data_IF_061819789147
#
_entry.id   IF_061819789147
#
_cell.length_a   1.000
_cell.length_b   1.000
_cell.length_c   1.000
_cell.angle_alpha   90.00
_cell.angle_beta   90.00
_cell.angle_gamma   90.00
#
_symmetry.space_group_name_H-M   'P 1'
#
loop_
_entity.id
_entity.type
_entity.pdbx_description
1 polymer ?
#
# COMPACT_ATOMS: atom_id res chain seq x y z
N UNK A 1 -13.61 9.94 7.68
CA UNK A 1 -13.12 9.09 5.96
C UNK A 1 -13.61 7.50 6.33
N UNK A 2 -13.45 6.64 5.22
CA UNK A 2 -14.06 5.04 5.51
C UNK A 2 -13.25 4.01 4.27
N UNK A 3 -13.08 3.19 4.64
CA UNK A 3 -12.67 2.17 3.69
C UNK A 3 -14.11 1.21 3.46
N UNK A 4 -13.95 0.48 2.42
CA UNK A 4 -14.59 -1.03 2.37
C UNK A 4 -13.81 -1.84 2.57
N UNK A 5 -13.85 -3.34 3.20
CA UNK A 5 -12.74 -4.21 3.41
C UNK A 5 -13.44 -5.55 3.85
N UNK A 6 -13.07 -6.54 2.84
CA UNK A 6 -13.14 -7.59 2.43
C UNK A 6 -13.78 -8.60 4.46
N UNK A 7 -14.91 -8.78 4.71
CA UNK A 7 -15.06 -9.42 6.10
C UNK A 7 -13.93 -10.31 6.67
N UNK A 8 -13.63 -10.80 6.03
CA UNK A 8 -11.90 -12.09 6.05
C UNK A 8 -10.79 -11.89 6.50
N UNK A 9 -10.71 -10.45 6.25
CA UNK A 9 -9.17 -9.84 6.93
C UNK A 9 -10.00 -9.65 8.50
N UNK A 10 -11.19 -9.27 8.67
CA UNK A 10 -11.68 -9.27 10.29
C UNK A 10 -11.29 -10.62 10.98
N UNK A 11 -12.03 -11.66 10.05
CA UNK A 11 -12.68 -13.13 10.56
C UNK A 11 -12.37 -13.98 9.25
N UNK A 12 -10.85 -14.65 9.55
CA UNK A 12 -9.87 -15.47 8.79
C UNK A 12 -10.85 -16.25 8.48
N UNK A 13 -11.91 -16.72 9.21
CA UNK A 13 -12.79 -18.27 9.41
C UNK A 13 -13.86 -18.27 8.15
N UNK A 14 -14.04 -16.71 7.81
CA UNK A 14 -14.54 -17.06 6.30
C UNK A 14 -14.23 -17.44 4.73
N UNK A 15 -12.94 -17.54 5.08
CA UNK A 15 -11.73 -18.14 3.79
C UNK A 15 -11.98 -19.78 3.65
N UNK A 16 -11.98 -19.96 2.95
CA UNK A 16 -12.11 -21.55 2.60
C UNK A 16 -10.89 -22.59 3.50
N UNK A 17 -11.11 -23.63 3.67
CA UNK A 17 -10.17 -24.56 4.40
C UNK A 17 -8.74 -24.27 3.82
N UNK A 18 -7.73 -24.26 4.77
CA UNK A 18 -6.15 -24.57 4.86
C UNK A 18 -5.60 -23.48 3.71
N UNK A 19 -6.38 -22.59 3.55
CA UNK A 19 -5.92 -21.31 2.36
C UNK A 19 -5.12 -19.87 3.49
N UNK A 20 -5.24 -19.82 4.46
CA UNK A 20 -4.97 -18.89 5.34
C UNK A 20 -3.75 -19.19 6.36
N UNK A 21 -2.71 -18.64 5.71
CA UNK A 21 -1.43 -18.34 5.70
C UNK A 21 -0.78 -18.06 7.14
N UNK A 22 -0.10 -17.42 8.14
CA UNK A 22 0.54 -16.64 9.09
C UNK A 22 0.82 -15.49 8.30
N UNK A 23 1.63 -15.51 7.27
CA UNK A 23 1.55 -14.33 6.62
C UNK A 23 0.31 -13.29 6.13
N UNK A 24 -0.70 -14.10 6.54
CA UNK A 24 -1.54 -13.13 6.02
C UNK A 24 -2.46 -13.01 7.46
N UNK A 25 -2.46 -13.80 7.81
CA UNK A 25 -2.68 -13.06 9.47
C UNK A 25 -2.18 -12.27 9.93
N UNK A 26 -1.05 -11.81 9.79
CA UNK A 26 0.16 -11.01 9.91
C UNK A 26 -0.60 -9.30 9.00
N UNK A 27 -0.43 -9.50 7.91
CA UNK A 27 -1.00 -8.48 7.01
C UNK A 27 -2.53 -8.04 7.54
N UNK A 28 -3.17 -9.08 7.85
CA UNK A 28 -4.97 -8.86 7.96
C UNK A 28 -4.57 -7.76 9.28
N UNK A 29 -3.90 -8.64 10.37
CA UNK A 29 -3.83 -7.47 11.83
C UNK A 29 -3.12 -5.80 11.66
N UNK A 30 -2.34 -6.41 10.58
CA UNK A 30 -1.65 -4.78 10.30
C UNK A 30 -2.65 -4.03 9.52
N UNK A 31 -3.09 -4.47 8.83
CA UNK A 31 -4.22 -3.71 7.79
C UNK A 31 -5.29 -2.98 8.46
N UNK A 32 -5.87 -3.72 10.11
CA UNK A 32 -6.79 -3.60 10.56
C UNK A 32 -6.14 -2.20 11.31
N UNK A 33 -4.74 -2.31 11.76
CA UNK A 33 -3.96 -1.34 12.93
C UNK A 33 -3.91 0.01 11.86
N UNK A 34 -3.86 0.25 11.00
CA UNK A 34 -3.71 0.98 9.99
C UNK A 34 -5.03 1.80 10.02
N UNK A 35 -6.02 1.09 10.14
CA UNK A 35 -6.95 1.71 10.12
C UNK A 35 -7.21 2.27 11.44
N UNK A 36 -6.68 1.93 12.38
CA UNK A 36 -7.11 2.55 14.13
C UNK A 36 -5.82 3.73 14.09
N UNK A 37 -4.38 3.73 13.80
CA UNK A 37 -3.74 4.41 13.83
C UNK A 37 -3.96 5.98 13.58
N UNK A 38 -4.60 5.25 11.76
CA UNK A 38 -4.72 6.47 10.99
C UNK A 38 -6.28 7.03 10.57
N UNK A 39 -7.03 6.98 11.61
CA UNK A 39 -8.15 7.64 12.06
C UNK A 39 -9.22 6.99 11.17
N UNK A 40 -9.25 6.03 10.50
CA UNK A 40 -10.23 5.45 9.11
C UNK A 40 -10.89 4.27 9.82
N UNK A 41 -12.38 5.10 9.61
CA UNK A 41 -13.45 4.07 9.64
C UNK A 41 -13.45 3.09 8.37
N UNK A 42 -14.06 1.68 9.01
CA UNK A 42 -13.84 0.80 8.64
C UNK A 42 -15.53 -0.16 8.42
N UNK A 43 -15.64 -0.13 7.08
CA UNK A 43 -16.98 -0.86 6.77
C UNK A 43 -16.96 -2.17 6.41
N UNK A 44 -17.40 -3.35 6.95
CA UNK A 44 -16.66 -4.43 6.34
C UNK A 44 -18.17 -4.91 4.77
N UNK A 45 -17.55 -5.41 4.14
CA UNK A 45 -18.59 -5.82 2.80
C UNK A 45 -19.01 -7.19 3.25
N UNK A 46 -20.35 -7.82 2.87
CA UNK A 46 -20.42 -9.30 3.12
C UNK A 46 -19.72 -9.56 2.24
N UNK A 47 -19.62 -11.25 2.34
CA UNK A 47 -18.67 -12.13 1.83
C UNK A 47 -19.21 -13.17 0.76
N UNK A 48 -19.48 -12.93 -0.36
CA UNK A 48 -20.47 -13.78 -1.53
C UNK A 48 -20.55 -14.71 -1.57
N UNK A 49 -18.76 -15.37 -1.10
CA UNK A 49 -18.30 -16.85 -1.38
C UNK A 49 -18.98 -17.65 -0.17
N UNK A 50 -19.00 -17.00 1.43
CA UNK A 50 -19.39 -17.38 2.69
C UNK A 50 -21.00 -17.63 2.68
N UNK A 51 -21.96 -16.88 1.98
CA UNK A 51 -23.25 -16.38 2.15
C UNK A 51 -23.81 -17.77 1.07
N UNK A 52 -23.14 -18.03 0.09
CA UNK A 52 -23.38 -19.11 -1.32
C UNK A 52 -22.82 -20.18 -0.57
N UNK A 53 -21.85 -20.70 -0.13
CA UNK A 53 -21.30 -22.03 0.39
C UNK A 53 -21.24 -22.54 1.32
N UNK A 54 -21.50 -21.25 2.31
CA UNK A 54 -21.42 -21.66 3.74
C UNK A 54 -19.74 -21.16 4.08
N UNK A 55 -19.38 -21.25 5.54
CA UNK A 55 -18.72 -21.28 5.94
C UNK A 55 -17.47 -22.49 5.88
N UNK A 56 -17.59 -23.41 5.88
CA UNK A 56 -17.07 -24.72 5.78
C UNK A 56 -16.74 -25.37 4.70
N UNK A 57 -16.06 -24.82 3.96
CA UNK A 57 -15.93 -25.04 2.22
C UNK A 57 -14.71 -25.41 1.46
N UNK A 58 -14.64 -25.67 0.84
CA UNK A 58 -12.71 -26.55 0.12
C UNK A 58 -12.82 -25.28 -0.96
N UNK A 59 -11.55 -24.95 -1.30
CA UNK A 59 -11.22 -23.76 -1.95
C UNK A 59 -11.48 -24.52 -3.58
N UNK A 60 -11.55 -23.51 -4.40
CA UNK A 60 -12.06 -23.79 -5.72
C UNK A 60 -12.15 -22.49 -6.16
N UNK A 61 -12.41 -22.48 -7.69
CA UNK A 61 -12.36 -21.24 -8.54
C UNK A 61 -13.79 -20.80 -8.81
N UNK A 62 -13.48 -19.69 -9.49
CA UNK A 62 -15.05 -19.03 -9.95
C UNK A 62 -16.18 -20.04 -11.10
N UNK A 63 -15.21 -21.01 -11.80
CA UNK A 63 -16.02 -21.27 -12.57
C UNK A 63 -16.36 -22.69 -11.96
N UNK A 64 -16.12 -23.04 -11.17
CA UNK A 64 -15.83 -24.51 -10.83
C UNK A 64 -17.14 -24.54 -9.52
N UNK A 65 -17.23 -23.23 -8.81
CA UNK A 65 -18.08 -22.98 -7.35
C UNK A 65 -19.01 -22.30 -7.52
N UNK A 66 -18.72 -20.64 -8.58
CA UNK A 66 -19.25 -19.60 -8.49
C UNK A 66 -20.34 -19.46 -9.63
N UNK A 67 -19.92 -19.80 -10.97
CA UNK A 67 -20.63 -19.85 -12.18
C UNK A 67 -21.98 -19.65 -12.05
N UNK A 68 -23.19 -19.73 -11.33
CA UNK A 68 -23.99 -20.37 -11.49
C UNK A 68 -24.98 -19.00 -11.49
N UNK A 69 -26.67 -19.02 -12.24
CA UNK A 69 -27.04 -18.10 -11.89
C UNK A 69 -27.58 -17.50 -10.52
N UNK A 70 -27.54 -18.45 -9.58
CA UNK A 70 -28.05 -17.97 -8.16
C UNK A 70 -26.64 -17.15 -7.95
N UNK A 71 -25.59 -17.42 -7.67
CA UNK A 71 -24.65 -16.59 -7.43
C UNK A 71 -24.77 -15.47 -7.94
N UNK A 72 -25.06 -15.11 -9.54
CA UNK A 72 -25.89 -13.71 -10.24
C UNK A 72 -26.20 -12.90 -9.26
N UNK A 73 -27.58 -13.40 -8.76
CA UNK A 73 -28.34 -12.89 -8.07
C UNK A 73 -28.21 -12.72 -6.67
N UNK A 74 -27.61 -13.40 -6.01
CA UNK A 74 -27.15 -13.26 -5.19
C UNK A 74 -26.15 -11.78 -4.93
N UNK A 75 -25.08 -11.59 -6.14
CA UNK A 75 -23.85 -10.39 -6.46
C UNK A 75 -24.65 -9.05 -6.36
N UNK A 76 -25.80 -9.37 -7.06
CA UNK A 76 -26.91 -8.60 -7.81
C UNK A 76 -27.67 -7.50 -6.23
N UNK A 77 -28.10 -8.61 -5.90
CA UNK A 77 -28.61 -8.00 -4.31
C UNK A 77 -27.16 -7.11 -2.90
N UNK A 78 -26.46 -8.28 -2.87
CA UNK A 78 -25.05 -7.25 -2.30
C UNK A 78 -24.55 -6.17 -2.79
N UNK A 79 -24.55 -5.83 -4.30
CA UNK A 79 -23.90 -4.86 -4.77
C UNK A 79 -25.17 -3.72 -4.46
N UNK A 80 -26.20 -4.07 -4.54
CA UNK A 80 -27.37 -2.77 -3.46
C UNK A 80 -27.18 -2.19 -2.61
N UNK A 81 -26.83 -3.19 -1.75
CA UNK A 81 -27.04 -2.79 -0.05
C UNK A 81 -25.41 -2.41 -0.09
N UNK A 82 -24.34 -2.37 -0.74
CA UNK A 82 -23.03 -1.85 -0.74
C UNK A 82 -23.35 -0.40 -1.50
N UNK A 83 -24.16 -0.18 -2.42
CA UNK A 83 -24.14 1.46 -3.17
C UNK A 83 -25.39 1.80 -2.42
N UNK A 84 -26.09 1.38 -1.28
CA UNK A 84 -26.77 2.07 -0.45
C UNK A 84 -25.98 2.49 0.74
N UNK A 85 -25.27 1.81 1.08
CA UNK A 85 -23.87 2.76 2.25
C UNK A 85 -23.12 3.64 1.63
N UNK A 86 -22.88 3.27 0.42
CA UNK A 86 -22.48 4.92 -0.08
C UNK A 86 -22.74 5.76 -0.19
N UNK A 87 -24.19 5.32 -0.93
CA UNK A 87 -25.28 6.80 -0.98
C UNK A 87 -25.54 7.47 0.28
N UNK A 88 -25.49 6.57 1.33
CA UNK A 88 -25.52 7.36 2.54
C UNK A 88 -24.12 8.12 3.61
N UNK A 89 -23.36 7.40 2.98
CA UNK A 89 -21.79 7.74 3.76
C UNK A 89 -21.07 9.17 2.36
N UNK A 90 -21.20 8.88 1.71
CA UNK A 90 -20.19 9.15 0.66
C UNK A 90 -19.15 8.16 -0.26
N UNK A 91 -18.61 8.55 -0.96
CA UNK A 91 -17.41 7.76 -1.35
C UNK A 91 -16.79 7.29 -0.49
N UNK A 92 -16.19 5.99 -0.08
CA UNK A 92 -14.97 5.32 0.28
C UNK A 92 -13.83 5.97 -0.40
N UNK A 93 -12.55 5.67 0.68
CA UNK A 93 -11.03 5.84 0.05
C UNK A 93 -10.91 4.53 -0.99
N UNK A 94 -11.05 3.74 -0.23
CA UNK A 94 -10.89 2.42 -1.19
C UNK A 94 -11.29 1.12 -0.94
N UNK A 95 -11.46 -0.19 -1.79
CA UNK A 95 -11.62 -0.92 -1.50
C UNK A 95 -10.47 -2.09 -0.96
N UNK A 96 -10.84 -2.53 -0.01
CA UNK A 96 -9.18 -3.45 0.91
C UNK A 96 -9.86 -4.84 0.59
N UNK A 97 -9.28 -5.65 -0.53
CA UNK A 97 -9.82 -6.62 -0.95
C UNK A 97 -8.15 -8.10 -0.83
N UNK A 98 -8.56 -9.11 -1.04
CA UNK A 98 -7.75 -10.14 -1.21
C UNK A 98 -7.15 -10.63 -2.13
N UNK A 99 -6.07 -11.16 -2.51
CA UNK A 99 -5.79 -11.24 -4.30
C UNK A 99 -6.32 -13.18 -3.69
N UNK A 100 -6.16 -13.25 -5.02
CA UNK A 100 -6.51 -14.51 -5.66
C UNK A 100 -7.86 -15.30 -5.07
N UNK A 101 -8.80 -14.47 -4.19
CA UNK A 101 -10.15 -14.67 -4.37
C UNK A 101 -10.81 -14.50 -5.30
N UNK A 102 -11.70 -15.45 -5.53
CA UNK A 102 -12.90 -15.22 -7.25
C UNK A 102 -13.58 -14.00 -6.88
N UNK A 103 -14.12 -13.72 -5.72
CA UNK A 103 -14.87 -12.75 -5.71
C UNK A 103 -14.41 -11.32 -5.56
N UNK A 104 -13.25 -11.63 -4.56
CA UNK A 104 -13.02 -10.19 -3.85
C UNK A 104 -11.29 -9.90 -4.35
N UNK A 105 -10.73 -10.81 -4.91
CA UNK A 105 -9.23 -10.74 -5.69
C UNK A 105 -9.87 -8.89 -6.41
N UNK A 106 -8.14 -8.46 -6.42
CA UNK A 106 -8.08 -6.67 -6.45
C UNK A 106 -7.12 -7.24 -8.37
N UNK A 107 -5.83 -7.73 -8.13
CA UNK A 107 -5.45 -7.53 -9.05
C UNK A 107 -5.05 -8.94 -10.01
N UNK A 108 -5.12 -10.07 -9.15
CA UNK A 108 -5.50 -11.29 -9.48
C UNK A 108 -6.81 -12.00 -8.44
N UNK A 109 -7.23 -12.99 -9.42
CA UNK A 109 -8.02 -13.85 -9.28
C UNK A 109 -7.96 -15.66 -9.46
N UNK A 110 -8.01 -16.20 -8.76
CA UNK A 110 -8.76 -17.59 -8.85
C UNK A 110 -9.74 -17.87 -9.98
N UNK A 111 -9.76 -17.83 -10.80
CA UNK A 111 -10.84 -17.82 -12.02
C UNK A 111 -11.39 -19.20 -12.56
N UNK A 112 -10.80 -20.10 -12.82
CA UNK A 112 -10.71 -21.58 -13.45
C UNK A 112 -9.84 -21.83 -14.66
N UNK A 113 -9.41 -23.21 -15.05
CA UNK A 113 -8.90 -23.37 -16.13
C UNK A 113 -10.14 -23.55 -17.35
N UNK A 114 -9.88 -22.81 -18.19
CA UNK A 114 -10.66 -22.60 -19.60
C UNK A 114 -10.20 -23.51 -19.92
N UNK A 115 -9.12 -24.53 -20.33
CA UNK A 115 -8.35 -24.90 -21.17
C UNK A 115 -6.99 -24.03 -21.58
N UNK A 116 -6.69 -23.01 -21.71
CA UNK A 116 -6.03 -22.18 -21.89
C UNK A 116 -4.90 -21.38 -21.26
N UNK A 117 -4.93 -22.03 -20.42
CA UNK A 117 -3.73 -21.60 -18.77
C UNK A 117 -4.50 -21.75 -17.40
N UNK A 118 -3.06 -20.97 -16.67
CA UNK A 118 -3.30 -21.16 -15.22
C UNK A 118 -4.59 -20.75 -14.26
N UNK A 119 -4.88 -21.62 -13.71
CA UNK A 119 -6.22 -21.19 -12.81
C UNK A 119 -6.23 -19.86 -12.35
N UNK A 120 -5.40 -18.61 -12.35
CA UNK A 120 -5.19 -17.68 -12.10
C UNK A 120 -5.19 -16.69 -13.56
N UNK A 121 -6.16 -15.52 -13.32
CA UNK A 121 -6.58 -14.22 -14.23
C UNK A 121 -6.04 -12.60 -13.21
N UNK A 122 -5.87 -12.73 -14.36
CA UNK A 122 -5.53 -10.56 -13.88
C UNK A 122 -6.63 -9.82 -13.63
N UNK A 123 -6.93 -9.31 -13.00
CA UNK A 123 -8.48 -7.96 -12.70
C UNK A 123 -8.94 -8.66 -11.44
N UNK A 124 -9.83 -8.01 -10.68
CA UNK A 124 -11.00 -7.84 -9.75
C UNK A 124 -11.46 -9.43 -10.19
N UNK A 125 -11.75 -10.08 -8.95
CA UNK A 125 -12.45 -11.02 -8.48
C UNK A 125 -14.42 -10.60 -8.63
N UNK A 126 -15.29 -10.96 -9.35
CA UNK A 126 -15.82 -10.75 -9.56
C UNK A 126 -17.54 -10.14 -8.67
N UNK A 127 -17.04 -9.71 -7.38
CA UNK A 127 -17.75 -8.89 -6.83
C UNK A 127 -16.76 -7.67 -6.68
N UNK A 128 -15.96 -7.69 -6.53
CA UNK A 128 -15.25 -5.92 -6.70
C UNK A 128 -15.14 -5.60 -8.26
N UNK A 129 -15.33 -6.26 -8.98
CA UNK A 129 -15.69 -5.56 -10.35
C UNK A 129 -16.97 -4.90 -10.51
N UNK A 130 -17.64 -5.30 -9.74
CA UNK A 130 -18.45 -4.38 -9.60
C UNK A 130 -19.31 -3.15 -9.07
N UNK A 131 -17.77 -3.02 -8.83
CA UNK A 131 -17.74 -1.40 -8.40
C UNK A 131 -16.09 -0.43 -8.80
N UNK A 132 -16.39 -0.32 -9.94
CA UNK A 132 -14.79 -0.45 -10.99
C UNK A 132 -14.40 1.61 -10.22
N UNK A 133 -15.05 2.34 -10.37
CA UNK A 133 -14.83 3.35 -10.16
C UNK A 133 -14.31 3.92 -8.90
N UNK A 134 -14.40 2.98 -7.88
CA UNK A 134 -13.48 2.75 -6.46
C UNK A 134 -12.07 2.29 -6.47
N UNK A 135 -11.29 2.56 -6.32
CA UNK A 135 -10.24 2.43 -5.68
C UNK A 135 -9.82 0.50 -5.13
N UNK A 136 -9.29 0.28 -5.92
CA UNK A 136 -8.99 -1.07 -4.80
C UNK A 136 -7.58 -1.41 -4.88
N UNK A 137 -7.03 -2.15 -3.10
CA UNK A 137 -5.93 -2.16 -3.03
C UNK A 137 -5.95 -4.08 -2.14
N UNK A 138 -4.73 -4.69 -2.56
CA UNK A 138 -4.63 -5.91 -2.17
C UNK A 138 -4.35 -5.47 -0.27
N UNK A 139 -4.75 -6.22 0.62
CA UNK A 139 -4.42 -6.42 1.73
C UNK A 139 -3.27 -6.16 2.13
N UNK A 140 -2.11 -7.27 0.97
CA UNK A 140 -0.74 -7.07 1.21
C UNK A 140 0.14 -5.88 1.11
N UNK A 141 -0.51 -5.00 0.04
CA UNK A 141 -0.13 -3.55 -0.12
C UNK A 141 -0.70 -2.87 1.09
N UNK A 142 -1.80 -2.70 1.23
CA UNK A 142 -2.55 -1.86 2.30
C UNK A 142 -1.99 -2.15 3.52
N UNK A 143 -1.50 -2.98 4.29
CA UNK A 143 -0.64 -2.87 5.50
C UNK A 143 0.85 -2.28 5.13
N UNK A 144 1.17 -2.08 3.67
CA UNK A 144 2.57 -1.78 3.95
C UNK A 144 2.05 0.27 4.26
N UNK A 145 2.47 0.74 5.35
CA UNK A 145 2.21 2.03 5.45
C UNK A 145 2.93 2.51 6.21
N UNK A 146 3.74 2.20 7.62
CA UNK A 146 5.00 2.85 7.91
C UNK A 146 6.14 2.89 7.06
N UNK A 147 6.49 4.56 6.63
CA UNK A 147 7.66 4.60 5.97
C UNK A 147 8.77 5.64 6.76
N UNK A 148 9.59 4.90 6.30
CA UNK A 148 10.84 5.82 6.24
C UNK A 148 11.40 6.97 5.15
N UNK A 149 11.36 7.75 5.60
CA UNK A 149 11.71 8.96 4.46
C UNK A 149 13.17 9.48 4.42
N UNK A 150 13.69 8.87 4.02
CA UNK A 150 15.67 9.05 3.55
C UNK A 150 15.73 9.95 2.80
N UNK A 151 16.32 11.15 3.24
CA UNK A 151 16.52 12.34 2.27
C UNK A 151 17.59 12.90 2.87
N UNK A 152 18.69 13.63 2.16
CA UNK A 152 18.93 14.76 2.50
C UNK A 152 18.80 15.90 2.72
N UNK A 153 19.05 16.68 3.95
CA UNK A 153 18.41 17.09 4.99
C UNK A 153 19.58 18.83 5.88
N UNK A 154 20.68 19.09 5.02
CA UNK A 154 21.23 19.65 4.97
C UNK A 154 21.33 21.21 4.55
N UNK A 155 20.33 21.31 3.82
CA UNK A 155 19.59 22.58 3.22
C UNK A 155 18.52 22.61 3.72
N UNK A 156 18.31 24.17 3.47
CA UNK A 156 17.02 24.72 4.04
C UNK A 156 15.91 24.51 2.80
N UNK A 157 16.11 24.21 1.56
CA UNK A 157 15.45 23.85 0.58
C UNK A 157 15.12 21.94 0.14
N UNK A 158 16.46 21.17 0.90
CA UNK A 158 15.91 19.75 1.02
C UNK A 158 15.07 19.69 2.11
N UNK A 159 15.12 20.51 3.42
CA UNK A 159 14.22 20.11 4.67
C UNK A 159 12.69 20.77 4.40
N UNK A 160 12.44 21.65 3.32
CA UNK A 160 11.42 21.99 3.19
C UNK A 160 10.78 20.92 2.14
N UNK A 161 11.96 20.20 1.68
CA UNK A 161 11.04 19.35 0.36
C UNK A 161 10.27 18.18 0.83
N UNK A 162 11.34 17.57 2.26
CA UNK A 162 10.79 16.71 2.97
C UNK A 162 9.67 16.56 3.64
N UNK A 163 9.60 17.70 4.51
CA UNK A 163 8.44 18.08 5.24
C UNK A 163 7.23 18.11 4.14
N UNK A 164 7.32 18.82 2.64
CA UNK A 164 6.08 18.80 2.23
C UNK A 164 5.57 17.39 1.17
N UNK A 165 7.27 16.46 1.13
CA UNK A 165 6.48 14.92 0.87
C UNK A 165 6.03 14.27 2.00
N UNK A 166 6.55 14.63 3.44
CA UNK A 166 5.94 14.01 4.86
C UNK A 166 4.44 14.16 5.08
N UNK A 167 4.41 15.56 4.28
CA UNK A 167 2.56 16.07 4.40
C UNK A 167 1.97 15.38 3.37
N UNK A 168 2.58 15.24 2.06
CA UNK A 168 1.64 14.46 1.07
C UNK A 168 0.95 12.70 1.50
N UNK A 169 2.40 11.69 1.89
CA UNK A 169 2.32 10.49 2.59
C UNK A 169 1.48 10.73 3.42
N UNK A 170 1.47 11.61 4.24
CA UNK A 170 0.46 11.82 5.57
C UNK A 170 -1.01 11.71 5.22
N UNK A 171 -1.00 12.73 4.53
CA UNK A 171 -2.89 12.83 3.80
C UNK A 171 -3.05 11.84 3.20
N UNK A 172 -2.34 10.64 2.45
CA UNK A 172 -2.29 9.82 2.30
C UNK A 172 -2.37 8.28 3.03
N UNK A 173 -2.44 8.30 4.20
CA UNK A 173 -2.52 8.00 5.51
C UNK A 173 -1.37 6.86 4.89
N UNK A 174 -0.11 7.19 5.17
CA UNK A 174 1.32 6.99 5.79
C UNK A 174 1.63 7.19 7.02
N UNK A 175 2.01 6.50 8.10
CA UNK A 175 2.93 6.85 8.99
C UNK A 175 4.43 7.02 8.63
N UNK A 176 4.56 8.18 8.75
CA UNK A 176 6.35 9.00 8.04
C UNK A 176 7.02 9.02 8.89
N UNK A 177 8.26 8.58 9.20
CA UNK A 177 9.44 8.59 10.11
C UNK A 177 10.45 9.94 9.34
N UNK A 178 10.12 11.10 9.63
CA UNK A 178 11.17 12.17 8.82
C UNK A 178 12.42 12.17 10.17
N UNK A 179 13.67 11.80 9.47
CA UNK A 179 14.72 12.52 10.65
C UNK A 179 15.07 13.34 10.70
N UNK A 180 14.85 14.34 10.19
CA UNK A 180 14.92 15.74 10.49
C UNK A 180 13.89 16.40 11.67
N UNK A 181 13.13 15.52 12.00
CA UNK A 181 12.23 16.11 12.97
C UNK A 181 12.33 15.21 14.08
N UNK A 182 13.37 14.17 14.30
CA UNK A 182 13.97 13.48 15.20
C UNK A 182 15.19 14.16 16.06
N UNK A 183 15.62 14.90 15.68
CA UNK A 183 16.95 15.21 16.15
C UNK A 183 16.21 16.75 16.77
N UNK A 184 17.38 16.52 18.03
CA UNK A 184 17.84 17.82 18.65
C UNK A 184 18.56 18.98 17.51
N UNK A 185 17.96 19.85 17.73
CA UNK A 185 18.86 21.09 16.96
C UNK A 185 20.16 21.67 17.35
N UNK A 186 20.41 20.88 18.66
CA UNK A 186 21.95 21.46 18.71
C UNK A 186 23.29 21.21 18.57
N UNK A 187 23.46 22.45 18.04
CA UNK A 187 24.99 22.90 17.08
C UNK A 187 26.04 22.15 17.73
N UNK A 188 25.44 21.93 18.80
CA UNK A 188 26.89 20.42 19.32
C UNK A 188 26.71 19.22 19.90
N UNK A 189 26.38 18.29 19.00
CA UNK A 189 26.52 16.95 19.17
C UNK A 189 27.78 16.16 19.79
N UNK A 190 27.71 15.89 21.01
CA UNK A 190 28.58 14.92 21.65
C UNK A 190 28.35 13.44 20.89
N UNK A 191 29.24 12.90 21.47
CA UNK A 191 29.47 11.26 20.83
C UNK A 191 28.26 10.57 21.09
N UNK A 192 27.90 10.83 21.98
CA UNK A 192 26.82 9.67 22.33
C UNK A 192 25.18 9.68 21.77
N UNK A 193 25.17 11.32 21.81
CA UNK A 193 24.26 12.20 20.66
C UNK A 193 23.92 11.40 19.55
N UNK A 194 25.33 11.42 18.60
CA UNK A 194 25.58 10.58 17.14
C UNK A 194 25.13 9.52 17.12
N UNK A 195 25.69 8.99 18.43
CA UNK A 195 25.06 7.26 18.50
C UNK A 195 23.89 7.10 18.50
N UNK A 196 23.31 7.54 19.35
CA UNK A 196 21.72 7.59 19.70
C UNK A 196 21.00 7.85 18.59
N UNK A 197 21.19 9.03 17.94
CA UNK A 197 20.35 9.32 16.43
C UNK A 197 20.87 8.24 15.53
N UNK A 198 21.98 7.71 15.57
CA UNK A 198 22.04 6.49 14.54
C UNK A 198 21.36 5.25 14.62
N UNK A 199 21.74 4.78 16.06
CA UNK A 199 20.74 3.74 16.45
C UNK A 199 19.45 3.67 16.39
N UNK A 200 18.58 4.86 16.31
CA UNK A 200 17.42 5.70 16.35
C UNK A 200 16.99 5.33 14.86
N UNK A 201 17.51 6.33 14.43
CA UNK A 201 17.44 5.56 12.26
C UNK A 201 17.67 4.34 11.99
N UNK A 202 18.63 3.85 12.63
CA UNK A 202 18.52 2.13 11.96
C UNK A 202 17.27 0.92 12.59
N UNK A 203 16.92 1.60 13.89
CA UNK A 203 15.39 1.19 14.39
C UNK A 203 14.51 1.03 13.81
N UNK A 204 13.99 2.65 13.10
CA UNK A 204 12.91 3.02 12.72
C UNK A 204 13.17 2.46 11.06
N UNK A 205 14.22 2.39 10.17
CA UNK A 205 14.38 1.96 9.35
C UNK A 205 14.08 0.53 9.28
N UNK A 206 14.16 -0.60 10.22
CA UNK A 206 13.96 -1.56 10.83
C UNK A 206 12.44 -2.47 10.79
N UNK A 207 11.92 -0.99 11.28
CA UNK A 207 10.37 -1.05 11.65
C UNK A 207 9.25 -0.78 10.73
N UNK A 208 9.98 0.11 9.63
CA UNK A 208 9.47 0.54 8.39
C UNK A 208 9.16 -0.45 7.43
N UNK A 209 7.72 -0.04 6.74
CA UNK A 209 7.44 -1.32 5.97
C UNK A 209 8.03 -1.13 4.27
N UNK A 210 8.39 0.38 4.36
CA UNK A 210 8.61 1.09 3.14
C UNK A 210 9.67 2.25 3.22
N UNK A 211 10.64 2.23 2.64
CA UNK A 211 11.75 3.40 2.42
C UNK A 211 11.38 3.77 1.32
N UNK A 212 11.31 5.29 1.66
CA UNK A 212 10.87 6.24 0.48
C UNK A 212 12.33 7.58 0.45
N UNK A 213 13.11 7.04 -0.84
CA UNK A 213 14.24 7.43 -0.68
C UNK A 213 14.48 9.22 -1.60
N UNK A 214 15.07 10.42 -1.06
CA UNK A 214 15.05 11.44 -2.18
C UNK A 214 16.79 10.90 -2.75
N UNK A 215 16.91 10.94 -3.46
CA UNK A 215 18.00 10.70 -4.54
C UNK A 215 18.48 11.64 -5.85
N UNK A 216 18.25 12.87 -5.16
CA UNK A 216 17.97 13.90 -6.37
C UNK A 216 19.39 14.55 -6.21
N UNK A 217 20.40 14.89 -7.07
CA UNK A 217 21.46 16.04 -6.86
C UNK A 217 22.68 14.89 -8.24
N UNK A 218 23.60 15.46 -8.08
CA UNK A 218 24.81 15.11 -8.85
C UNK A 218 24.98 13.29 -8.92
N UNK A 219 25.19 13.22 -7.32
CA UNK A 219 25.33 12.20 -6.36
C UNK A 219 24.15 11.83 -5.26
N UNK A 220 23.79 10.85 -5.22
CA UNK A 220 23.06 10.86 -3.97
C UNK A 220 23.69 10.74 -2.74
N UNK A 221 22.74 11.87 -1.66
CA UNK A 221 23.40 11.79 -0.24
C UNK A 221 24.28 10.77 0.47
N UNK A 222 24.98 10.59 0.52
CA UNK A 222 25.75 9.32 1.58
C UNK A 222 24.77 8.55 2.54
N UNK A 223 24.39 9.71 3.07
CA UNK A 223 23.45 9.14 4.45
C UNK A 223 22.40 8.01 3.77
N UNK A 224 21.78 9.17 2.78
CA UNK A 224 20.65 8.25 1.73
C UNK A 224 20.76 6.94 1.57
N UNK A 225 22.18 6.89 0.65
CA UNK A 225 22.67 5.76 0.27
C UNK A 225 22.84 4.76 0.76
N UNK A 226 23.38 5.03 2.20
CA UNK A 226 23.52 4.35 3.08
C UNK A 226 22.27 3.36 3.46
N UNK A 227 21.52 4.57 4.07
CA UNK A 227 20.15 4.22 4.49
C UNK A 227 19.42 2.98 3.48
N UNK A 228 19.23 3.22 2.13
CA UNK A 228 18.79 2.43 1.14
C UNK A 228 19.50 1.36 1.22
N UNK A 229 20.79 1.00 0.97
CA UNK A 229 21.39 0.10 1.31
C UNK A 229 21.11 -1.42 2.80
N UNK A 230 21.23 -0.33 3.71
CA UNK A 230 20.73 -0.97 4.79
C UNK A 230 19.31 -1.44 4.61
N UNK A 231 18.24 -1.01 3.92
CA UNK A 231 17.05 -1.40 4.08
C UNK A 231 17.12 -2.29 2.96
N UNK A 232 17.67 -2.77 1.71
CA UNK A 232 17.70 -3.57 0.95
C UNK A 232 18.55 -4.72 1.19
N UNK A 233 19.15 -4.83 2.45
CA UNK A 233 19.97 -5.80 3.19
C UNK A 233 19.00 -6.24 4.13
N UNK A 234 17.84 -5.95 4.30
CA UNK A 234 16.95 -6.42 5.37
C UNK A 234 15.92 -6.95 4.74
N UNK A 235 15.94 -6.77 3.25
CA UNK A 235 14.04 -7.09 2.38
C UNK A 235 13.17 -5.74 2.56
N UNK A 236 13.49 -4.81 2.82
CA UNK A 236 12.44 -3.92 3.06
C UNK A 236 12.35 -2.79 1.48
N UNK A 237 11.20 -3.15 1.05
CA UNK A 237 11.46 -2.43 -0.38
C UNK A 237 11.94 -0.90 -0.41
N UNK A 238 12.41 -0.42 -1.06
CA UNK A 238 12.81 1.02 -1.23
C UNK A 238 12.35 1.68 -2.83
N UNK A 239 11.59 2.60 -2.52
CA UNK A 239 11.14 3.77 -3.58
C UNK A 239 12.05 4.77 -3.47
N UNK A 240 12.45 5.05 -4.80
CA UNK A 240 13.72 5.99 -4.78
C UNK A 240 12.93 7.29 -5.86
N UNK A 241 12.85 8.73 -5.24
CA UNK A 241 12.14 9.59 -5.81
C UNK A 241 13.37 10.32 -6.33
N UNK A 242 13.47 10.65 -7.60
CA UNK A 242 14.34 11.34 -8.46
C UNK A 242 13.78 12.11 -9.39
N UNK A 243 14.10 13.58 -8.70
CA UNK A 243 13.26 14.67 -9.75
C UNK A 243 13.91 15.25 -10.46
N UNK A 244 15.30 14.89 -10.31
CA UNK A 244 16.56 15.98 -11.05
C UNK A 244 16.74 14.97 -12.47
N UNK A 245 16.84 15.76 -13.40
CA UNK A 245 16.90 15.56 -14.66
C UNK A 245 18.21 14.63 -15.37
N UNK A 246 19.44 14.99 -14.61
CA UNK A 246 20.49 14.77 -14.99
C UNK A 246 20.67 13.79 -14.47
N UNK A 247 22.12 12.56 -15.50
CA UNK A 247 21.69 11.51 -15.54
C UNK A 247 23.19 10.93 -15.10
N UNK A 248 23.88 9.98 -14.30
CA UNK A 248 25.01 9.46 -13.55
C UNK A 248 25.79 8.77 -14.53
N UNK A 249 25.11 8.58 -15.78
CA UNK A 249 26.30 7.81 -16.76
C UNK A 249 25.51 7.57 -17.79
N UNK A 250 26.16 7.33 -19.21
CA UNK A 250 25.53 7.25 -20.67
C UNK A 250 24.02 6.09 -20.33
N UNK A 251 24.12 5.27 -19.28
CA UNK A 251 22.75 4.06 -19.59
C UNK A 251 22.11 4.50 -17.78
N UNK A 252 22.71 4.90 -17.22
CA UNK A 252 22.67 5.06 -15.50
C UNK A 252 21.88 6.27 -15.41
N UNK A 253 20.45 6.44 -14.90
CA UNK A 253 19.73 7.68 -14.15
C UNK A 253 20.39 8.26 -13.07
N UNK A 254 20.97 7.10 -11.97
CA UNK A 254 21.54 7.32 -10.52
C UNK A 254 22.74 6.55 -10.52
N UNK A 255 23.48 6.30 -9.55
CA UNK A 255 24.26 5.03 -9.63
C UNK A 255 23.42 3.80 -9.73
N UNK A 256 24.50 2.80 -10.10
CA UNK A 256 23.93 1.73 -10.37
C UNK A 256 23.50 0.89 -9.35
N UNK A 257 23.94 0.70 -8.29
CA UNK A 257 23.64 0.38 -6.64
C UNK A 257 22.76 0.26 -6.57
N UNK A 258 22.17 1.85 -6.37
CA UNK A 258 21.10 2.77 -5.83
C UNK A 258 19.91 2.12 -6.75
N UNK A 259 19.77 1.90 -7.83
CA UNK A 259 19.04 1.88 -9.18
C UNK A 259 18.34 0.52 -9.02
N UNK A 260 19.12 -0.56 -9.20
CA UNK A 260 19.44 -1.98 -8.71
C UNK A 260 18.62 -2.02 -7.13
N UNK A 261 18.89 -1.53 -6.67
CA UNK A 261 17.99 -1.59 -5.34
C UNK A 261 16.38 -1.10 -4.72
N UNK A 262 16.77 -0.52 -5.78
CA UNK A 262 15.02 0.47 -5.77
C UNK A 262 14.14 0.57 -6.98
N UNK A 263 12.94 1.06 -6.13
CA UNK A 263 11.98 1.28 -7.52
C UNK A 263 12.37 2.75 -7.82
N UNK A 264 12.93 3.26 -8.89
CA UNK A 264 13.60 4.65 -9.05
C UNK A 264 11.80 5.48 -9.67
N UNK A 265 11.27 6.41 -9.17
CA UNK A 265 10.06 6.99 -9.72
C UNK A 265 10.48 8.61 -9.33
N UNK A 266 10.01 9.13 -10.61
CA UNK A 266 10.39 11.15 -11.08
C UNK A 266 9.58 11.80 -10.50
N UNK A 267 8.64 11.50 -10.02
CA UNK A 267 7.74 12.33 -9.22
C UNK A 267 6.89 12.06 -8.35
N UNK A 268 5.73 13.19 -7.50
CA UNK A 268 5.16 12.46 -6.18
C UNK A 268 4.20 11.10 -6.92
N UNK A 269 3.44 11.58 -8.31
CA UNK A 269 2.37 11.30 -8.75
C UNK A 269 2.86 9.78 -8.70
N UNK A 270 3.82 9.42 -9.50
CA UNK A 270 4.56 8.20 -9.76
C UNK A 270 5.34 7.24 -8.51
N UNK A 271 5.29 8.05 -7.20
CA UNK A 271 5.74 7.75 -5.76
C UNK A 271 4.27 7.38 -5.20
N UNK A 272 3.24 8.06 -5.06
CA UNK A 272 2.07 7.38 -5.00
C UNK A 272 1.56 6.56 -5.78
N UNK A 273 1.35 6.12 -6.60
CA UNK A 273 1.12 5.00 -7.73
C UNK A 273 1.98 3.76 -7.22
N UNK A 274 3.74 3.90 -6.88
CA UNK A 274 4.07 2.79 -6.62
C UNK A 274 3.89 2.22 -5.14
N UNK A 275 3.89 3.16 -4.19
CA UNK A 275 3.14 3.15 -3.18
C UNK A 275 1.25 2.22 -3.10
N UNK A 276 0.71 2.03 -3.70
CA UNK A 276 -0.45 1.75 -4.12
C UNK A 276 -0.98 2.52 -2.66
N UNK A 277 -0.93 4.16 -2.84
CA UNK A 277 -1.20 4.90 -1.53
C UNK A 277 -2.94 4.94 -2.21
N UNK A 278 -3.92 5.17 -1.04
CA UNK A 278 -4.97 5.13 -1.16
C UNK A 278 -5.28 6.60 -2.11
N UNK A 279 -6.61 6.12 -2.97
CA UNK A 279 -6.80 7.53 -3.76
C UNK A 279 -7.63 8.47 -3.05
N UNK A 280 -7.34 9.53 -2.50
CA UNK A 280 -8.09 10.80 -2.14
C UNK A 280 -8.69 11.74 -3.41
N UNK A 281 -10.30 10.19 -3.68
CA UNK A 281 -10.37 11.38 -4.85
C UNK A 281 -11.49 12.87 -4.43
N UNK A 282 -9.86 13.31 -5.17
CA UNK A 282 -10.42 15.26 -5.54
C UNK A 282 -11.71 15.36 -5.73
N UNK A 283 -12.29 15.54 -4.33
CA UNK A 283 -13.27 16.30 -4.39
C UNK A 283 -13.44 17.57 -5.16
N UNK A 284 -13.90 17.76 -6.38
CA UNK A 284 -13.62 18.97 -7.39
C UNK A 284 -12.20 19.84 -7.77
N UNK A 285 -12.03 19.75 -9.05
CA UNK A 285 -11.08 20.73 -9.75
C UNK A 285 -11.70 22.02 -9.34
N UNK A 286 -10.97 22.27 -8.30
CA UNK A 286 -10.95 23.95 -7.94
C UNK A 286 -10.07 24.35 -9.71
N UNK A 287 -10.87 25.11 -10.39
CA UNK A 287 -10.61 25.78 -11.45
C UNK A 287 -9.55 27.48 -11.21
N UNK A 288 -8.35 27.09 -11.12
CA UNK A 288 -7.84 27.88 -10.76
C UNK A 288 -8.12 29.11 -12.11
N UNK A 289 -8.56 30.12 -12.32
CA UNK A 289 -8.71 30.94 -13.55
C UNK A 289 -7.47 31.82 -13.13
#
# INVERSE_FOLDING_TARGET
>A
MYVLMCPCIQDPGLRARGITRESDLRAFEKALRRCRECGLDVVFLPCPETLFLGRDREPGTFLERLNTGDFFHLLDRLERDVKDIIRARGPPLCIVGVNSSPACGVDTTYYGDDGKGPARRAGRGVFLARFPTIPAVDVTDFCRYRIYLAAPLFSAAERRYNAHLRDILTAHFFLVFLPQEAGDDSSHRDEESQQAIFSRCCREIAESDIIVAVIDGADADSGTSWEMGYAYARGIPVVALRTDFRRAGMHEHVNLMLEQSSRVVRNEEELLQALKAPSVLRAGKLEVK
#
